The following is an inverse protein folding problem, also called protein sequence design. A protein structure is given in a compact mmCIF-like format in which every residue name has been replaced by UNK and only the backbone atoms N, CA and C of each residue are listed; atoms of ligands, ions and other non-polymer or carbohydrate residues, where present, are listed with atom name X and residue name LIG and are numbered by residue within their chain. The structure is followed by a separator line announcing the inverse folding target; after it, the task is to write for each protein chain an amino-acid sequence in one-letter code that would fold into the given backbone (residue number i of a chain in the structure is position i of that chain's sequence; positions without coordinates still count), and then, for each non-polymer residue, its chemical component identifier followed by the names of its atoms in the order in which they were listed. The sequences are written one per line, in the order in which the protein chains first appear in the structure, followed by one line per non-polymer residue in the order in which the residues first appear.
data_IF_592731517961
#
_entry.id   IF_592731517961
#
_cell.length_a   1.000
_cell.length_b   1.000
_cell.length_c   1.000
_cell.angle_alpha   90.00
_cell.angle_beta   90.00
_cell.angle_gamma   90.00
#
_symmetry.space_group_name_H-M   'P 1'
#
loop_
_entity.id
_entity.type
_entity.pdbx_description
1 polymer ?
#
# COMPACT_ATOMS: atom_id res chain seq x y z
N UNK A 1 10.39 -14.38 -15.91
CA UNK A 1 9.03 -14.44 -15.50
C UNK A 1 8.58 -13.15 -15.85
N UNK A 2 6.88 -13.13 -16.25
CA UNK A 2 6.33 -12.25 -16.84
C UNK A 2 6.19 -10.89 -15.77
N UNK A 3 6.67 -9.66 -15.64
CA UNK A 3 6.22 -8.70 -14.68
C UNK A 3 4.94 -8.03 -15.17
N UNK A 4 4.74 -8.37 -14.15
CA UNK A 4 3.33 -8.35 -13.56
C UNK A 4 2.28 -7.72 -13.11
N UNK A 5 4.21 -6.64 -12.98
CA UNK A 5 4.03 -5.53 -11.37
C UNK A 5 4.11 -3.96 -11.82
N UNK A 6 3.24 -3.12 -11.57
CA UNK A 6 3.89 -2.05 -12.07
C UNK A 6 4.96 -1.26 -10.87
N UNK A 7 4.37 -1.17 -9.88
CA UNK A 7 5.21 -0.68 -8.80
C UNK A 7 4.96 -2.08 -7.19
N UNK A 8 5.92 -2.07 -6.59
CA UNK A 8 5.95 -2.41 -5.61
C UNK A 8 6.90 -2.23 -4.39
N UNK A 9 6.42 -2.48 -3.44
CA UNK A 9 7.56 -2.34 -1.50
C UNK A 9 6.67 -3.55 -0.59
N UNK A 10 7.85 -3.62 0.30
CA UNK A 10 7.89 -4.76 1.44
C UNK A 10 8.12 -3.57 2.48
N UNK A 11 7.38 -2.86 3.23
CA UNK A 11 7.70 -2.04 4.75
C UNK A 11 7.09 -3.12 6.19
N UNK A 12 8.14 -3.21 6.54
CA UNK A 12 8.41 -3.97 7.95
C UNK A 12 8.10 -2.62 9.01
N UNK A 13 6.88 -2.61 9.65
CA UNK A 13 6.26 -1.91 10.51
C UNK A 13 5.84 -1.97 12.03
N UNK A 14 6.92 -0.75 12.89
CA UNK A 14 6.96 -1.66 14.19
C UNK A 14 6.34 -0.08 15.03
N UNK A 15 5.20 -0.30 15.76
CA UNK A 15 4.87 0.88 16.59
C UNK A 15 5.16 0.25 18.06
N UNK A 16 5.97 1.07 18.79
CA UNK A 16 6.81 0.86 19.55
C UNK A 16 5.67 1.05 21.18
N UNK A 17 4.37 1.38 20.72
CA UNK A 17 3.43 2.15 22.18
C UNK A 17 4.49 3.03 23.05
N UNK A 18 4.46 2.92 23.73
CA UNK A 18 5.57 3.81 24.92
C UNK A 18 6.87 3.55 24.79
N UNK A 19 7.30 2.93 23.88
CA UNK A 19 8.87 2.56 23.96
C UNK A 19 9.41 4.10 22.61
N UNK A 20 10.40 4.78 23.53
CA UNK A 20 11.00 5.61 22.51
C UNK A 20 11.48 4.94 21.15
N UNK A 21 11.78 5.12 19.70
CA UNK A 21 11.46 4.23 18.72
C UNK A 21 13.58 4.34 18.68
N UNK A 22 14.40 4.87 19.46
CA UNK A 22 15.62 4.79 19.57
C UNK A 22 16.44 3.57 19.84
N UNK A 23 15.24 3.22 21.12
CA UNK A 23 15.66 1.91 21.58
C UNK A 23 14.90 0.67 20.82
N UNK A 24 14.12 1.18 20.29
CA UNK A 24 14.14 0.00 19.11
C UNK A 24 15.30 -0.19 18.08
N UNK A 25 16.12 1.02 17.42
CA UNK A 25 17.22 0.94 16.94
C UNK A 25 18.53 -0.19 17.24
N UNK A 26 18.68 0.55 18.71
CA UNK A 26 19.46 -0.03 19.48
C UNK A 26 19.42 -1.48 19.76
N UNK A 27 17.86 -2.18 19.72
CA UNK A 27 17.90 -3.39 20.13
C UNK A 27 17.74 -4.42 18.75
N UNK A 28 17.50 -3.78 17.71
CA UNK A 28 17.58 -4.25 16.75
C UNK A 28 18.74 -4.19 15.97
N UNK A 29 19.70 -3.01 16.27
CA UNK A 29 21.08 -2.74 15.79
C UNK A 29 20.76 -2.76 14.21
N UNK A 30 19.77 -1.95 13.64
CA UNK A 30 19.11 -1.64 12.12
C UNK A 30 18.83 -0.21 12.35
N UNK A 31 19.32 0.31 11.42
CA UNK A 31 18.82 1.83 11.09
C UNK A 31 17.13 2.05 10.29
N UNK A 32 16.46 2.51 10.80
CA UNK A 32 15.04 2.70 10.22
C UNK A 32 15.17 3.68 8.89
N UNK A 33 14.65 3.14 7.94
CA UNK A 33 13.82 4.58 7.08
C UNK A 33 13.20 5.68 7.02
N UNK A 34 12.15 5.11 8.58
CA UNK A 34 11.61 6.16 8.90
C UNK A 34 11.50 6.20 10.28
N UNK A 35 11.52 7.04 10.96
CA UNK A 35 11.13 7.18 12.12
C UNK A 35 10.13 8.09 12.89
N UNK A 36 9.32 8.27 13.55
CA UNK A 36 8.56 9.08 14.25
C UNK A 36 8.47 8.95 15.92
N UNK A 37 8.41 10.01 16.85
CA UNK A 37 8.44 10.28 18.28
C UNK A 37 7.18 10.64 18.63
N UNK A 38 6.12 10.25 19.12
CA UNK A 38 4.95 10.20 19.94
C UNK A 38 5.36 11.74 20.80
N UNK A 39 4.56 12.82 20.16
CA UNK A 39 4.41 14.11 21.36
C UNK A 39 5.07 15.27 20.56
N UNK A 40 6.40 15.12 19.40
CA UNK A 40 6.95 15.59 18.64
C UNK A 40 6.14 16.09 17.99
N UNK A 41 6.81 17.39 16.96
CA UNK A 41 5.70 18.24 16.13
C UNK A 41 6.59 17.80 14.11
N UNK A 42 5.27 17.77 13.57
CA UNK A 42 6.06 17.21 12.10
C UNK A 42 5.55 18.64 11.62
N UNK A 43 5.92 19.24 10.03
CA UNK A 43 5.01 19.95 9.05
C UNK A 43 4.60 18.74 8.17
N UNK A 44 2.85 18.95 7.63
CA UNK A 44 2.80 18.14 6.46
C UNK A 44 3.17 18.88 5.44
N UNK A 45 3.16 17.73 4.45
CA UNK A 45 3.31 18.50 3.01
C UNK A 45 3.06 20.56 2.71
N UNK A 46 2.05 20.35 3.29
CA UNK A 46 0.71 21.59 3.09
C UNK A 46 1.62 22.72 3.63
N UNK A 47 2.53 22.86 4.78
CA UNK A 47 2.90 23.35 5.74
C UNK A 47 2.33 23.27 6.78
N UNK A 48 1.41 22.33 7.35
CA UNK A 48 0.46 22.97 8.66
C UNK A 48 1.30 21.70 9.39
N UNK A 49 1.57 22.59 10.41
CA UNK A 49 2.21 21.56 11.97
C UNK A 49 1.24 20.49 12.89
N UNK A 50 1.87 19.68 12.44
CA UNK A 50 0.95 18.68 13.52
C UNK A 50 1.34 18.02 14.48
N UNK A 51 1.33 17.28 15.52
CA UNK A 51 1.28 16.70 16.61
C UNK A 51 1.66 15.47 15.99
N UNK A 52 2.99 14.59 16.64
CA UNK A 52 2.83 12.71 16.20
C UNK A 52 1.81 12.13 17.28
N UNK A 53 0.84 11.48 17.29
CA UNK A 53 -0.25 11.04 17.90
C UNK A 53 0.64 9.91 18.64
N UNK A 54 1.50 8.69 17.48
CA UNK A 54 2.03 7.23 17.74
C UNK A 54 3.25 7.17 17.12
N UNK A 55 4.35 6.90 17.93
CA UNK A 55 5.71 6.80 17.57
C UNK A 55 5.69 5.69 16.79
N UNK A 56 6.63 5.65 15.83
CA UNK A 56 6.79 4.53 14.62
C UNK A 56 8.00 4.32 14.36
N UNK A 57 8.71 3.15 13.77
CA UNK A 57 9.74 2.08 13.54
C UNK A 57 9.49 1.35 12.15
N UNK A 58 10.19 2.13 11.13
CA UNK A 58 9.59 1.14 10.05
C UNK A 58 10.41 1.20 8.84
N UNK A 59 10.75 -0.16 8.86
CA UNK A 59 11.75 -0.35 7.45
C UNK A 59 11.58 -0.72 6.06
N UNK A 60 11.85 0.26 5.33
CA UNK A 60 10.81 0.21 3.95
C UNK A 60 12.10 -0.20 2.55
N UNK A 61 11.50 -1.31 1.68
CA UNK A 61 12.40 -1.57 1.04
C UNK A 61 12.49 -0.72 -0.37
N UNK A 62 11.55 0.21 -0.89
CA UNK A 62 11.68 1.19 -2.19
C UNK A 62 13.09 1.96 -2.00
N UNK A 63 13.64 2.24 -0.93
CA UNK A 63 14.66 3.25 -1.13
C UNK A 63 15.78 2.87 -1.29
N UNK A 64 15.77 0.98 -1.63
CA UNK A 64 17.03 0.37 -1.48
C UNK A 64 16.87 -0.31 -2.89
N UNK A 65 15.29 -0.39 -2.89
CA UNK A 65 15.30 -2.23 -3.73
C UNK A 65 13.95 -1.09 -4.80
N UNK A 66 14.37 -1.61 -6.21
CA UNK A 66 13.76 -0.73 -7.16
C UNK A 66 13.13 -1.57 -8.24
N UNK A 67 12.91 -3.02 -7.71
CA UNK A 67 12.67 -3.86 -8.52
C UNK A 67 10.96 -3.65 -8.31
N UNK A 68 10.82 -4.71 -9.38
CA UNK A 68 9.10 -4.54 -9.60
C UNK A 68 8.54 -5.95 -9.10
N UNK A 69 9.69 -6.57 -8.36
CA UNK A 69 9.74 -8.10 -7.65
C UNK A 69 9.41 -8.26 -5.98
N UNK A 70 8.18 -8.01 -5.84
CA UNK A 70 7.98 -8.38 -4.53
C UNK A 70 9.27 -9.33 -3.94
N UNK A 71 9.59 -10.23 -4.14
CA UNK A 71 10.49 -10.95 -3.68
C UNK A 71 11.91 -10.47 -3.58
N UNK A 72 12.24 -9.44 -4.08
CA UNK A 72 13.71 -8.89 -3.64
C UNK A 72 13.26 -7.94 -2.61
N UNK A 73 12.08 -7.18 -2.52
CA UNK A 73 11.94 -6.53 -1.38
C UNK A 73 11.43 -7.22 -0.06
N UNK A 74 10.69 -8.13 0.18
CA UNK A 74 10.82 -9.14 1.50
C UNK A 74 11.96 -9.67 1.09
N UNK A 75 13.17 -9.97 0.68
CA UNK A 75 14.45 -10.60 0.77
C UNK A 75 14.80 -9.60 1.81
N UNK A 76 14.92 -8.37 1.20
CA UNK A 76 15.49 -7.50 2.08
C UNK A 76 15.48 -7.17 2.93
N UNK A 77 14.29 -6.86 3.48
CA UNK A 77 13.75 -6.77 4.99
C UNK A 77 14.03 -8.37 5.54
N UNK A 78 14.19 -9.50 5.25
CA UNK A 78 14.22 -11.05 5.74
C UNK A 78 15.64 -10.88 6.13
N UNK A 79 16.95 -10.39 5.07
CA UNK A 79 18.48 -10.01 5.44
C UNK A 79 18.46 -9.21 6.04
N UNK A 80 18.05 -8.29 6.40
CA UNK A 80 18.38 -7.27 7.47
C UNK A 80 18.30 -7.80 8.94
N UNK A 81 16.77 -8.77 8.99
CA UNK A 81 16.40 -9.08 10.75
C UNK A 81 17.17 -10.89 10.56
N UNK A 82 17.84 -11.90 9.14
CA UNK A 82 18.84 -12.10 9.54
C UNK A 82 19.86 -12.10 10.10
N UNK A 83 20.68 -10.68 10.16
CA UNK A 83 21.93 -10.56 10.60
C UNK A 83 21.35 -10.17 12.65
N UNK A 84 20.73 -10.48 13.15
CA UNK A 84 20.31 -10.40 14.48
C UNK A 84 20.01 -11.79 14.74
N UNK A 85 21.27 -11.29 16.13
CA UNK A 85 21.53 -12.52 16.73
C UNK A 85 20.60 -12.85 17.77
N UNK A 86 20.33 -12.11 18.83
CA UNK A 86 19.11 -11.69 19.97
C UNK A 86 18.08 -10.99 19.84
N UNK A 87 16.79 -10.84 19.10
CA UNK A 87 15.77 -10.11 19.25
C UNK A 87 15.13 -10.47 20.62
N UNK A 88 14.73 -9.40 21.36
CA UNK A 88 14.33 -9.77 22.86
C UNK A 88 12.90 -10.19 22.56
N UNK A 89 12.61 -11.50 23.51
CA UNK A 89 11.31 -12.19 23.59
C UNK A 89 10.38 -11.20 23.91
N UNK A 90 10.06 -10.23 24.24
CA UNK A 90 9.21 -9.06 24.71
C UNK A 90 8.73 -8.51 22.25
N UNK A 91 9.74 -8.24 21.93
CA UNK A 91 9.25 -8.23 20.49
C UNK A 91 8.67 -9.61 19.92
N UNK A 92 9.36 -10.30 20.04
CA UNK A 92 8.88 -11.74 19.27
C UNK A 92 7.43 -12.12 19.64
N UNK A 93 6.93 -11.83 20.61
CA UNK A 93 5.72 -12.10 21.29
C UNK A 93 4.73 -11.79 20.92
N UNK A 94 5.10 -9.73 20.12
CA UNK A 94 4.40 -9.42 19.34
C UNK A 94 4.34 -9.24 17.93
N UNK A 95 5.69 -9.83 17.25
CA UNK A 95 5.42 -10.25 15.83
C UNK A 95 4.12 -10.58 14.95
N UNK A 96 3.59 -11.49 15.93
CA UNK A 96 2.41 -11.54 15.08
C UNK A 96 0.93 -11.33 15.34
N UNK A 97 0.95 -9.93 15.63
CA UNK A 97 -0.43 -9.84 16.39
C UNK A 97 -0.56 -8.41 15.47
N UNK A 98 -0.49 -8.17 13.59
CA UNK A 98 -0.73 -6.70 13.38
C UNK A 98 -2.09 -6.52 12.70
N UNK A 99 -2.76 -7.49 12.53
CA UNK A 99 -4.07 -7.72 12.00
C UNK A 99 -5.25 -7.75 13.40
N UNK A 100 -4.77 -8.92 13.87
CA UNK A 100 -5.98 -9.04 15.23
C UNK A 100 -6.54 -8.21 15.90
N UNK A 101 -6.04 -6.98 16.18
CA UNK A 101 -6.76 -5.86 16.89
C UNK A 101 -7.35 -4.62 16.27
N UNK A 102 -7.86 -4.70 14.61
CA UNK A 102 -8.65 -4.11 14.29
C UNK A 102 -9.90 -3.52 14.96
N UNK A 103 -10.62 -4.32 16.10
CA UNK A 103 -12.04 -4.11 16.48
C UNK A 103 -12.36 -3.68 17.47
N UNK A 104 -10.88 -3.21 18.35
CA UNK A 104 -10.77 -2.90 19.89
C UNK A 104 -10.22 -1.38 20.14
N UNK A 105 -11.26 -0.80 20.40
CA UNK A 105 -11.22 0.94 21.44
C UNK A 105 -9.93 1.33 21.17
N UNK A 106 -10.11 2.68 19.92
CA UNK A 106 -8.77 3.09 19.67
C UNK A 106 -7.67 3.76 20.87
N UNK A 107 -7.96 3.89 21.62
CA UNK A 107 -7.62 4.54 23.06
C UNK A 107 -7.00 3.41 24.02
N UNK A 108 -7.06 1.83 23.62
CA UNK A 108 -6.31 0.76 23.80
C UNK A 108 -4.71 0.33 23.43
N UNK A 109 -4.78 1.30 22.41
CA UNK A 109 -4.01 0.47 21.17
C UNK A 109 -2.86 1.51 21.49
N UNK A 110 -2.33 2.68 22.02
CA UNK A 110 -1.46 3.34 22.13
C UNK A 110 -0.32 2.70 23.40
N UNK A 111 -0.35 1.87 23.91
CA UNK A 111 0.51 1.24 24.81
C UNK A 111 0.73 -0.21 24.39
N UNK A 112 0.18 -0.38 23.09
CA UNK A 112 0.67 -1.96 23.04
C UNK A 112 2.15 -1.98 21.85
N UNK A 113 2.95 -2.77 21.39
CA UNK A 113 3.89 -3.04 20.58
C UNK A 113 2.57 -3.58 19.46
N UNK A 114 2.93 -3.25 18.12
CA UNK A 114 2.41 -4.01 17.02
C UNK A 114 3.24 -4.35 16.21
N UNK A 115 3.37 -5.14 15.56
CA UNK A 115 4.54 -4.82 14.26
C UNK A 115 3.93 -6.15 13.35
N UNK A 116 4.65 -5.97 12.06
CA UNK A 116 4.32 -6.76 10.93
C UNK A 116 5.11 -6.33 9.74
N UNK A 117 4.99 -6.55 8.61
CA UNK A 117 5.30 -6.62 7.13
C UNK A 117 4.34 -6.29 6.20
N UNK A 118 4.15 -4.97 5.85
CA UNK A 118 3.18 -4.52 4.96
C UNK A 118 3.95 -4.67 3.56
N UNK A 119 3.17 -5.22 2.47
CA UNK A 119 3.66 -5.56 1.24
C UNK A 119 2.16 -4.62 0.26
N UNK A 120 2.87 -4.02 -0.15
CA UNK A 120 1.95 -2.54 -1.30
C UNK A 120 2.52 -3.17 -3.11
N UNK A 121 1.70 -3.81 -3.68
CA UNK A 121 1.55 -4.30 -4.69
C UNK A 121 0.51 -3.66 -5.60
N UNK A 122 1.22 -3.34 -7.17
CA UNK A 122 0.51 -2.66 -8.13
C UNK A 122 0.44 -3.82 -9.34
N UNK A 123 -0.73 -4.40 -9.43
CA UNK A 123 -0.81 -4.80 -11.24
C UNK A 123 -0.56 -4.00 -12.27
N UNK A 124 0.80 -4.25 -13.25
CA UNK A 124 0.44 -3.67 -14.26
C UNK A 124 -0.91 -4.40 -14.96
N UNK A 125 -1.39 -5.52 -14.97
CA UNK A 125 -2.11 -6.35 -15.61
C UNK A 125 -3.16 -6.84 -14.62
N UNK A 126 -4.54 -7.29 -15.69
CA UNK A 126 -5.42 -8.21 -14.34
C UNK A 126 -5.09 -9.24 -14.05
N UNK A 127 -4.12 -10.19 -14.65
CA UNK A 127 -3.84 -11.40 -14.00
C UNK A 127 -2.60 -11.27 -13.20
N UNK A 128 -1.81 -12.27 -12.74
CA UNK A 128 -0.97 -12.66 -11.60
C UNK A 128 -1.29 -11.94 -10.41
N UNK A 129 0.18 -12.23 -9.27
CA UNK A 129 0.02 -11.98 -8.03
C UNK A 129 1.65 -11.77 -7.68
N UNK A 130 1.49 -11.41 -6.49
CA UNK A 130 3.22 -11.72 -5.33
C UNK A 130 2.84 -12.98 -5.33
N UNK A 131 4.72 -13.53 -5.47
CA UNK A 131 4.87 -14.99 -5.16
C UNK A 131 5.84 -14.76 -4.46
N UNK A 132 5.97 -15.75 -3.47
CA UNK A 132 6.35 -15.61 -1.96
C UNK A 132 7.25 -16.98 -2.62
N UNK A 133 8.55 -17.06 -2.33
CA UNK A 133 9.53 -17.78 -2.70
C UNK A 133 9.55 -18.71 -1.10
N UNK A 134 9.64 -20.05 -1.10
CA UNK A 134 9.28 -21.47 -0.37
C UNK A 134 10.52 -20.60 1.19
N UNK A 135 12.14 -20.42 0.85
CA UNK A 135 12.75 -19.56 1.76
C UNK A 135 12.26 -18.15 2.08
N UNK A 136 11.54 -17.68 1.50
CA UNK A 136 11.09 -16.15 2.22
C UNK A 136 10.43 -15.99 3.62
N UNK A 137 9.29 -17.37 3.34
CA UNK A 137 8.25 -18.14 3.53
C UNK A 137 8.84 -18.32 5.39
N UNK A 138 9.64 -19.59 4.98
CA UNK A 138 10.57 -20.05 6.38
C UNK A 138 11.21 -18.82 7.26
N UNK A 139 12.21 -18.39 6.79
CA UNK A 139 12.58 -17.46 7.58
C UNK A 139 11.43 -16.61 8.29
N UNK A 140 10.72 -16.22 7.54
CA UNK A 140 9.54 -15.22 8.28
C UNK A 140 8.44 -15.85 9.18
N UNK A 141 8.49 -16.87 9.12
CA UNK A 141 7.85 -18.18 9.84
C UNK A 141 8.73 -18.33 11.35
N UNK A 142 10.37 -18.33 10.79
CA UNK A 142 10.59 -18.09 12.10
C UNK A 142 10.94 -16.97 12.67
N UNK A 143 10.55 -15.88 12.37
CA UNK A 143 10.75 -14.51 12.63
C UNK A 143 9.65 -14.30 13.52
N UNK A 144 8.62 -15.07 13.14
CA UNK A 144 7.01 -15.08 13.78
C UNK A 144 6.41 -13.56 13.17
N UNK A 145 6.92 -13.50 12.05
CA UNK A 145 6.32 -12.19 11.85
C UNK A 145 4.88 -12.15 10.49
N UNK A 146 3.61 -11.44 11.00
CA UNK A 146 3.06 -11.55 9.74
C UNK A 146 2.85 -10.68 8.80
N UNK A 147 2.63 -11.45 7.30
CA UNK A 147 2.60 -10.50 6.49
C UNK A 147 1.18 -9.87 5.89
N UNK A 148 1.18 -9.07 5.49
CA UNK A 148 -0.52 -8.25 5.15
C UNK A 148 -0.03 -7.80 3.48
N UNK A 149 -0.71 -8.25 2.41
CA UNK A 149 -0.83 -7.59 1.52
C UNK A 149 -1.87 -6.71 1.09
N UNK A 150 -1.38 -5.18 0.38
CA UNK A 150 -2.42 -4.16 0.19
C UNK A 150 -2.30 -4.07 -1.53
N UNK A 151 -3.06 -5.11 -2.03
CA UNK A 151 -3.33 -4.99 -3.72
C UNK A 151 -4.11 -3.81 -4.17
N UNK A 152 -2.98 -2.62 -4.64
CA UNK A 152 -3.81 -1.35 -5.52
C UNK A 152 -3.58 -1.60 -7.33
N UNK A 153 -5.21 -2.59 -7.27
CA UNK A 153 -5.71 -2.18 -8.65
C UNK A 153 -5.60 -0.89 -9.28
N UNK A 154 -5.41 -0.74 -10.60
CA UNK A 154 -5.15 0.60 -11.14
C UNK A 154 -6.71 0.66 -11.63
N UNK A 155 -7.67 0.16 -11.69
CA UNK A 155 -9.14 0.22 -11.64
C UNK A 155 -9.62 -0.21 -10.90
N UNK A 156 -10.95 0.08 -10.46
CA UNK A 156 -12.05 -1.45 -10.34
C UNK A 156 -12.97 -1.79 -11.38
N UNK A 157 -13.09 -2.39 -11.19
CA UNK A 157 -14.27 -3.30 -11.84
C UNK A 157 -15.61 -2.66 -11.74
N UNK A 158 -16.33 -2.08 -10.41
CA UNK A 158 -16.91 -0.95 -10.72
C UNK A 158 -17.00 0.44 -11.08
N UNK A 159 -16.00 0.97 -11.16
CA UNK A 159 -15.77 2.37 -12.33
C UNK A 159 -15.77 1.79 -13.55
N UNK A 160 -14.90 0.77 -13.75
CA UNK A 160 -14.88 0.04 -15.76
C UNK A 160 -16.79 -0.02 -16.05
N UNK A 161 -17.43 -0.91 -15.28
CA UNK A 161 -19.15 -1.32 -15.13
C UNK A 161 -19.41 0.34 -15.02
N UNK A 162 -19.42 1.05 -14.45
CA UNK A 162 -20.22 2.58 -14.61
C UNK A 162 -19.98 3.05 -15.87
N UNK A 163 -18.45 3.16 -16.29
CA UNK A 163 -18.02 3.62 -17.59
C UNK A 163 -18.64 2.70 -18.70
N UNK A 164 -18.99 1.58 -18.40
CA UNK A 164 -19.96 1.10 -19.50
C UNK A 164 -21.42 1.37 -19.59
N UNK A 165 -22.33 1.31 -18.19
CA UNK A 165 -23.52 1.57 -17.95
C UNK A 165 -23.70 3.03 -18.53
N UNK A 166 -22.64 4.13 -18.65
CA UNK A 166 -22.60 5.45 -19.17
C UNK A 166 -22.93 5.52 -20.45
N UNK A 167 -22.12 5.03 -21.30
CA UNK A 167 -21.44 4.74 -22.16
C UNK A 167 -23.14 3.99 -23.05
N UNK A 168 -23.51 3.16 -22.50
CA UNK A 168 -25.04 2.14 -22.68
C UNK A 168 -25.98 3.60 -23.01
N UNK A 169 -26.24 4.14 -21.80
CA UNK A 169 -27.08 5.45 -21.65
C UNK A 169 -27.01 6.30 -22.75
N UNK A 170 -25.31 6.55 -23.15
CA UNK A 170 -25.30 7.70 -24.25
C UNK A 170 -25.59 7.20 -25.52
N UNK A 171 -25.25 5.78 -25.65
CA UNK A 171 -25.15 5.06 -26.97
C UNK A 171 -23.75 5.44 -27.69
N UNK A 172 -23.11 5.44 -26.76
CA UNK A 172 -21.67 5.61 -27.17
C UNK A 172 -20.74 4.22 -27.36
N UNK A 173 -19.91 4.03 -27.83
CA UNK A 173 -18.90 2.66 -27.42
C UNK A 173 -19.33 1.38 -27.66
N UNK A 174 -20.72 1.23 -28.87
CA UNK A 174 -20.83 -0.24 -28.80
C UNK A 174 -19.96 -1.13 -29.22
N UNK A 175 -19.01 -0.59 -30.07
CA UNK A 175 -18.18 -1.46 -30.41
C UNK A 175 -16.70 -2.04 -29.55
N UNK A 176 -16.55 -2.01 -28.17
CA UNK A 176 -15.43 -1.58 -27.46
C UNK A 176 -15.91 -2.98 -26.37
N UNK A 177 -15.29 -3.66 -26.17
CA UNK A 177 -14.94 -4.76 -25.46
C UNK A 177 -14.23 -4.47 -24.18
N UNK A 178 -14.11 -5.54 -23.03
CA UNK A 178 -13.65 -4.94 -21.96
C UNK A 178 -12.32 -4.16 -21.48
N UNK A 179 -11.24 -4.69 -22.75
CA UNK A 179 -10.03 -4.43 -22.27
C UNK A 179 -10.13 -3.06 -22.87
N UNK A 180 -10.98 -2.71 -23.92
CA UNK A 180 -10.81 -1.22 -24.64
C UNK A 180 -11.43 -0.65 -23.43
N UNK A 181 -12.21 -0.42 -22.62
CA UNK A 181 -12.40 0.04 -21.50
C UNK A 181 -11.46 0.09 -20.02
N UNK A 182 -11.24 -0.67 -20.21
CA UNK A 182 -9.91 -0.29 -19.25
C UNK A 182 -8.37 0.40 -19.46
N UNK A 183 -8.27 0.29 -21.21
CA UNK A 183 -7.49 1.19 -21.59
C UNK A 183 -7.64 2.22 -21.99
N UNK A 184 -9.20 2.89 -21.99
CA UNK A 184 -9.45 4.58 -22.23
C UNK A 184 -9.05 4.61 -20.40
N UNK A 185 -9.66 3.59 -19.42
CA UNK A 185 -9.54 4.51 -17.94
C UNK A 185 -8.35 4.88 -17.47
N UNK A 186 -7.25 3.56 -17.67
CA UNK A 186 -5.80 3.84 -18.40
C UNK A 186 -5.70 4.75 -18.58
N UNK A 187 -5.85 5.43 -19.71
CA UNK A 187 -5.21 6.79 -20.48
C UNK A 187 -5.70 8.18 -19.70
N UNK A 188 -7.15 7.97 -19.59
CA UNK A 188 -7.82 9.45 -18.96
C UNK A 188 -7.17 9.38 -17.67
N UNK A 189 -6.41 8.22 -16.75
CA UNK A 189 -6.12 8.35 -15.28
C UNK A 189 -4.83 9.00 -15.79
N UNK A 190 -3.82 8.65 -16.32
CA UNK A 190 -2.47 9.29 -17.06
C UNK A 190 -2.32 10.39 -17.60
N UNK A 191 -3.46 10.64 -18.25
CA UNK A 191 -3.76 12.77 -19.07
C UNK A 191 -3.67 13.69 -17.99
N UNK A 192 -4.67 12.67 -16.95
CA UNK A 192 -5.09 13.69 -15.64
C UNK A 192 -4.50 13.54 -14.11
N UNK A 193 -3.32 12.97 -14.60
CA UNK A 193 -3.07 12.94 -13.51
C UNK A 193 -3.34 12.18 -12.28
N UNK A 194 -4.36 11.34 -12.44
CA UNK A 194 -4.91 10.46 -11.45
C UNK A 194 -4.40 9.68 -10.95
N UNK A 195 -4.04 9.49 -9.31
CA UNK A 195 -3.50 8.33 -8.84
C UNK A 195 -4.53 7.07 -9.28
N UNK A 196 -3.73 5.93 -9.31
CA UNK A 196 -4.29 4.40 -9.84
C UNK A 196 -5.19 4.24 -8.60
N UNK A 197 -4.87 4.70 -7.20
CA UNK A 197 -6.04 4.26 -6.20
C UNK A 197 -7.08 4.81 -6.43
N UNK A 198 -7.12 5.87 -6.93
CA UNK A 198 -8.21 7.13 -6.78
C UNK A 198 -9.58 6.71 -8.12
N UNK A 199 -10.51 5.81 -7.08
CA UNK A 199 -11.59 5.75 -8.24
C UNK A 199 -12.47 6.69 -8.87
N UNK A 200 -12.36 7.56 -8.42
CA UNK A 200 -13.60 8.80 -8.83
C UNK A 200 -15.11 8.26 -8.99
N UNK A 201 -16.16 9.15 -9.23
CA UNK A 201 -17.31 8.76 -9.74
C UNK A 201 -17.70 9.39 -11.02
N UNK A 202 -18.28 8.32 -11.89
CA UNK A 202 -18.92 8.05 -13.00
C UNK A 202 -20.79 8.45 -12.77
N UNK A 203 -20.88 8.85 -13.39
CA UNK A 203 -22.33 9.78 -13.55
C UNK A 203 -22.68 9.45 -15.08
N UNK A 204 -23.92 8.67 -14.91
CA UNK A 204 -25.07 8.57 -15.98
C UNK A 204 -24.98 9.13 -16.77
N UNK A 205 -24.64 10.30 -17.00
CA UNK A 205 -24.41 11.58 -18.18
C UNK A 205 -22.85 11.38 -18.95
N UNK A 206 -22.27 10.20 -17.91
CA UNK A 206 -20.88 10.41 -18.51
C UNK A 206 -19.40 10.95 -18.26
N UNK A 207 -19.94 12.05 -17.42
CA UNK A 207 -19.19 12.86 -16.74
C UNK A 207 -18.44 11.39 -15.63
N UNK A 208 -16.80 12.17 -15.61
CA UNK A 208 -16.01 11.36 -14.41
C UNK A 208 -15.48 12.00 -13.32
N UNK A 209 -15.84 12.33 -12.15
CA UNK A 209 -15.80 13.28 -11.08
C UNK A 209 -14.69 12.93 -10.26
N UNK A 210 -13.79 13.99 -9.55
CA UNK A 210 -12.99 13.54 -8.15
C UNK A 210 -13.64 13.10 -7.10
N UNK A 211 -13.07 13.13 -6.23
CA UNK A 211 -13.40 12.64 -4.97
C UNK A 211 -14.44 14.12 -4.45
N UNK A 212 -13.64 15.19 -4.17
CA UNK A 212 -14.46 16.32 -4.34
C UNK A 212 -15.31 16.90 -5.09
N UNK A 213 -16.09 15.74 -6.23
CA UNK A 213 -16.91 16.10 -6.98
C UNK A 213 -16.86 17.17 -8.08
N UNK A 214 -15.09 17.34 -8.81
CA UNK A 214 -14.69 17.98 -9.76
C UNK A 214 -14.58 17.23 -11.22
N UNK A 215 -15.46 17.70 -11.84
CA UNK A 215 -15.48 17.30 -13.19
C UNK A 215 -13.62 17.31 -13.81
N UNK A 216 -13.82 16.22 -13.93
CA UNK A 216 -11.92 15.32 -14.57
C UNK A 216 -12.27 15.44 -15.91
N UNK A 217 -13.21 14.72 -16.42
CA UNK A 217 -13.28 14.76 -18.29
C UNK A 217 -14.88 14.11 -18.29
N UNK A 218 -15.33 14.18 -19.71
CA UNK A 218 -16.97 13.55 -20.28
C UNK A 218 -16.19 12.15 -20.46
N UNK A 219 -17.00 11.23 -20.58
CA UNK A 219 -16.97 10.03 -21.39
C UNK A 219 -16.98 10.40 -22.80
N UNK A 220 -17.74 10.95 -23.40
CA UNK A 220 -18.14 11.36 -24.52
C UNK A 220 -16.92 11.76 -24.89
N UNK A 221 -15.81 12.38 -24.62
CA UNK A 221 -14.79 13.00 -25.24
C UNK A 221 -14.00 11.62 -25.39
N UNK A 222 -13.87 10.49 -25.41
CA UNK A 222 -13.17 9.41 -25.71
C UNK A 222 -13.99 8.65 -26.38
N UNK A 223 -14.99 8.60 -26.72
CA UNK A 223 -15.81 7.24 -27.14
C UNK A 223 -17.01 8.09 -27.91
N UNK A 224 -16.59 8.21 -29.27
CA UNK A 224 -17.50 8.36 -30.38
C UNK A 224 -18.62 6.90 -30.73
#
# INVERSE_FOLDING_TARGET
MYNTCSECRAAFRLYPGKINPDIITSILCIEPTEKRIRGEYIFTKRGNKRRIAHSVWFLVSDVEITSTDLRNHLMFIVQKFGLIKNIPLFLQKNMADYQRKTDIDSTKKFNQIYMGINCSWYPEYDHGGPILDISIMQELSQLNIQINFDIYFTYDISTILAFQKAAEKLGVGKNLNNHDWIDILIYIKKIYNIPPSTLGTVCENGDFLDDEGMLICSLREFVS
#
